data_IF_689985440327
#
_entry.id   IF_689985440327
#
_cell.length_a   1.000
_cell.length_b   1.000
_cell.length_c   1.000
_cell.angle_alpha   90.00
_cell.angle_beta   90.00
_cell.angle_gamma   90.00
#
_symmetry.space_group_name_H-M   'P 1'
#
loop_
_entity.id
_entity.type
_entity.pdbx_description
1 polymer ?
#
# COMPACT_ATOMS: atom_id res chain seq x y z
N UNK A 1 30.05 -1.26 5.46
CA UNK A 1 28.66 -1.99 4.92
C UNK A 1 27.77 -2.19 6.21
N UNK A 2 26.24 -1.85 6.16
CA UNK A 2 25.63 -2.43 6.80
C UNK A 2 24.75 -3.87 7.49
N UNK A 3 24.28 -4.95 8.27
CA UNK A 3 23.65 -6.05 8.17
C UNK A 3 22.12 -5.93 7.23
N UNK A 4 21.79 -4.59 7.24
CA UNK A 4 20.80 -4.62 7.05
C UNK A 4 20.63 -4.51 5.79
N UNK A 5 19.67 -5.74 4.32
CA UNK A 5 20.09 -6.15 3.25
C UNK A 5 17.97 -5.97 2.50
N UNK A 6 17.09 -5.32 3.11
CA UNK A 6 16.50 -4.79 2.48
C UNK A 6 14.88 -4.60 3.17
N UNK A 7 13.80 -4.28 3.26
CA UNK A 7 12.40 -3.96 3.86
C UNK A 7 12.04 -5.25 4.06
N UNK A 8 11.41 -5.91 4.92
CA UNK A 8 10.34 -7.20 4.75
C UNK A 8 9.04 -6.91 4.90
N UNK A 9 8.58 -5.65 5.86
CA UNK A 9 7.55 -5.62 5.56
C UNK A 9 7.17 -3.91 6.23
N UNK A 10 6.36 -3.62 5.57
CA UNK A 10 5.89 -1.91 6.28
C UNK A 10 4.01 -2.18 6.67
N UNK A 11 3.87 -1.92 7.93
CA UNK A 11 2.39 -1.62 8.50
C UNK A 11 2.03 -0.33 8.22
N UNK A 12 1.07 -0.61 7.89
CA UNK A 12 -0.54 0.84 8.30
C UNK A 12 -1.11 0.43 9.05
N UNK A 13 -1.59 1.31 9.61
CA UNK A 13 -2.97 1.01 10.75
C UNK A 13 -4.47 1.85 9.97
N UNK A 14 -4.99 0.55 10.89
CA UNK A 14 -6.59 0.93 10.71
C UNK A 14 -7.71 0.77 11.94
N UNK A 15 -8.66 1.37 12.05
CA UNK A 15 -9.34 0.97 13.06
C UNK A 15 -9.63 -0.35 13.30
N UNK A 16 -10.02 -0.97 14.27
CA UNK A 16 -10.97 -1.88 14.08
C UNK A 16 -12.29 -2.22 13.24
N UNK A 17 -12.30 -3.67 13.07
CA UNK A 17 -13.35 -4.10 12.31
C UNK A 17 -12.91 -3.43 10.42
N UNK A 18 -11.94 -3.25 10.25
CA UNK A 18 -10.90 -3.18 9.18
C UNK A 18 -10.67 -4.24 7.95
N UNK A 19 -10.84 -5.47 8.48
CA UNK A 19 -10.68 -6.41 7.64
C UNK A 19 -11.25 -6.58 6.35
N UNK A 20 -12.51 -6.84 6.23
CA UNK A 20 -12.91 -6.55 4.76
C UNK A 20 -13.20 -5.60 4.03
N UNK A 21 -12.76 -3.88 4.26
CA UNK A 21 -12.25 -2.77 3.75
C UNK A 21 -10.50 -3.42 3.34
N UNK A 22 -9.73 -3.57 4.57
CA UNK A 22 -8.51 -4.07 3.76
C UNK A 22 -8.68 -4.80 2.57
N UNK A 23 -9.12 -5.87 2.87
CA UNK A 23 -9.30 -7.07 1.37
C UNK A 23 -9.99 -6.65 -0.07
N UNK A 24 -11.25 -5.93 0.06
CA UNK A 24 -11.82 -4.73 -0.78
C UNK A 24 -10.63 -4.26 -1.14
N UNK A 25 -10.05 -3.16 -0.75
CA UNK A 25 -8.82 -2.39 -1.04
C UNK A 25 -7.33 -2.98 -1.64
N UNK A 26 -7.02 -3.71 -0.56
CA UNK A 26 -5.65 -4.38 -1.04
C UNK A 26 -5.14 -5.02 -1.56
N UNK A 27 -6.47 -6.08 -1.47
CA UNK A 27 -6.65 -6.96 -2.16
C UNK A 27 -7.21 -7.36 -3.58
N UNK A 28 -8.41 -6.02 -3.88
CA UNK A 28 -9.08 -6.11 -5.04
C UNK A 28 -9.10 -5.15 -5.68
N UNK A 29 -8.70 -3.82 -5.53
CA UNK A 29 -8.15 -2.77 -6.20
C UNK A 29 -6.69 -3.01 -6.69
N UNK A 30 -6.18 -2.89 -5.63
CA UNK A 30 -4.76 -3.08 -5.37
C UNK A 30 -3.95 -4.57 -6.12
N UNK A 31 -4.48 -5.19 -6.16
CA UNK A 31 -4.49 -6.64 -6.95
C UNK A 31 -3.25 -7.61 -5.62
N UNK A 32 -3.12 -7.08 -4.41
CA UNK A 32 -2.01 -7.70 -4.15
C UNK A 32 -2.70 -9.25 -3.02
N UNK A 33 -2.29 -10.42 -3.12
CA UNK A 33 -2.43 -11.17 -2.58
C UNK A 33 -2.54 -11.39 -1.12
N UNK A 34 -3.26 -11.52 -0.28
CA UNK A 34 -3.87 -11.77 1.25
C UNK A 34 -2.47 -13.53 1.49
N UNK A 35 -1.60 -12.62 2.56
CA UNK A 35 -1.12 -13.92 3.21
C UNK A 35 -1.19 -13.98 4.64
N UNK A 36 -1.36 -15.42 5.23
CA UNK A 36 -1.91 -15.94 6.53
C UNK A 36 -0.81 -15.39 7.54
N UNK A 37 -2.25 -15.33 8.34
CA UNK A 37 -0.88 -14.51 9.76
C UNK A 37 -0.78 -15.78 10.95
N UNK A 38 0.40 -15.50 11.28
CA UNK A 38 0.47 -16.38 12.72
C UNK A 38 -0.86 -16.60 13.36
N UNK A 39 -1.23 -17.90 14.00
CA UNK A 39 -2.12 -17.87 15.17
C UNK A 39 -2.19 -17.04 16.20
N UNK A 40 -1.59 -16.43 16.50
CA UNK A 40 -1.32 -15.98 17.65
C UNK A 40 -1.06 -14.36 17.41
N UNK A 41 -1.11 -14.31 16.43
CA UNK A 41 -1.66 -12.93 15.26
C UNK A 41 -2.63 -12.46 15.23
N UNK A 42 -3.27 -13.65 14.69
CA UNK A 42 -4.89 -13.43 14.35
C UNK A 42 -6.12 -12.95 15.46
N UNK A 43 -5.54 -13.04 16.31
CA UNK A 43 -6.52 -12.56 17.69
C UNK A 43 -6.28 -10.99 17.82
N UNK A 44 -5.54 -9.83 16.80
CA UNK A 44 -4.97 -8.51 16.95
C UNK A 44 -5.94 -8.16 15.86
N UNK A 45 -5.93 -8.55 15.30
CA UNK A 45 -7.27 -8.46 13.88
C UNK A 45 -6.25 -7.80 12.47
N UNK A 46 -6.68 -7.07 11.83
CA UNK A 46 -6.10 -6.73 10.73
C UNK A 46 -5.42 -8.07 9.41
N UNK A 47 -4.97 -7.46 8.54
CA UNK A 47 -4.55 -8.26 7.25
C UNK A 47 -3.17 -8.23 7.07
N UNK A 48 -2.68 -9.33 6.63
CA UNK A 48 -1.73 -9.29 5.83
C UNK A 48 -0.85 -9.58 4.30
N UNK A 49 -0.67 -8.99 3.30
CA UNK A 49 -0.35 -9.16 2.08
C UNK A 49 0.45 -9.57 1.42
N UNK A 50 1.01 -10.17 0.23
CA UNK A 50 2.08 -9.89 -0.49
C UNK A 50 2.31 -8.69 -1.02
N UNK A 51 3.40 -8.20 -1.20
CA UNK A 51 4.15 -6.65 -1.92
C UNK A 51 5.20 -7.20 -2.96
N UNK A 52 5.88 -7.86 -3.99
CA UNK A 52 6.21 -8.39 -4.50
C UNK A 52 7.83 -9.09 -3.61
N UNK A 53 9.05 -8.61 -3.01
CA UNK A 53 9.08 -9.33 -1.88
C UNK A 53 9.30 -8.65 -1.00
N UNK A 54 8.61 -7.91 -0.27
CA UNK A 54 8.17 -7.55 0.67
C UNK A 54 6.65 -7.78 1.30
N UNK A 55 6.47 -7.13 2.16
CA UNK A 55 4.97 -7.61 2.87
C UNK A 55 4.33 -6.72 3.07
N UNK A 56 3.09 -5.73 2.76
CA UNK A 56 2.16 -5.00 3.75
C UNK A 56 1.29 -5.45 4.95
N UNK A 57 1.46 -4.97 5.77
CA UNK A 57 0.37 -5.38 6.81
C UNK A 57 -0.16 -3.74 7.18
N UNK A 58 -2.26 -4.29 7.35
CA UNK A 58 -2.26 -3.78 7.88
C UNK A 58 -2.90 -4.50 9.30
N UNK A 59 -2.74 -3.21 10.19
CA UNK A 59 -2.51 -2.90 11.85
C UNK A 59 -3.51 -2.79 12.53
N UNK A 60 -4.21 -3.24 13.47
CA UNK A 60 -5.27 -2.73 14.02
C UNK A 60 -4.88 -1.92 14.78
N UNK A 61 -5.28 -0.22 15.09
CA UNK A 61 -5.28 1.07 16.36
C UNK A 61 -6.01 1.46 16.59
N UNK A 62 -6.96 1.33 17.94
CA UNK A 62 -7.58 2.11 18.43
C UNK A 62 -7.12 2.73 19.78
N UNK A 63 -7.54 4.06 19.82
CA UNK A 63 -8.08 4.98 18.62
C UNK A 63 -7.10 4.92 17.59
N UNK A 64 -7.91 5.22 16.28
CA UNK A 64 -7.23 5.05 14.95
C UNK A 64 -6.50 6.89 14.37
N UNK A 65 -5.35 7.07 13.98
CA UNK A 65 -5.10 8.43 12.97
C UNK A 65 -4.50 8.10 12.16
N UNK A 66 -4.76 8.25 10.97
CA UNK A 66 -3.46 8.08 9.89
C UNK A 66 -2.03 9.01 9.87
N UNK A 67 -1.36 8.49 9.17
CA UNK A 67 -0.03 8.97 9.42
C UNK A 67 -0.72 10.44 8.68
N UNK A 68 0.49 11.38 8.78
CA UNK A 68 0.41 12.66 7.89
C UNK A 68 1.03 12.69 6.80
N UNK A 69 2.28 12.26 7.10
CA UNK A 69 3.20 12.23 5.96
C UNK A 69 4.17 11.14 5.52
N UNK A 70 3.82 10.15 6.61
CA UNK A 70 4.52 8.62 6.54
C UNK A 70 3.69 8.00 5.65
N UNK A 71 4.72 7.27 4.53
CA UNK A 71 3.84 6.41 3.68
C UNK A 71 4.92 5.27 3.23
N UNK A 72 3.89 4.57 2.75
CA UNK A 72 4.68 3.22 1.53
C UNK A 72 5.08 3.34 0.26
N UNK A 73 5.60 3.52 -0.78
CA UNK A 73 5.62 3.31 -1.16
C UNK A 73 6.38 2.18 -2.48
N UNK A 74 5.67 1.73 -3.03
CA UNK A 74 5.59 0.33 -3.78
C UNK A 74 6.34 0.54 -5.07
N UNK A 75 6.96 -0.44 -5.96
CA UNK A 75 7.65 -0.16 -7.18
C UNK A 75 6.37 -0.91 -7.97
N UNK A 76 6.72 -0.44 -8.99
CA UNK A 76 5.56 -1.11 -10.35
C UNK A 76 6.64 -1.79 -11.57
N UNK A 77 5.78 -2.78 -12.29
CA UNK A 77 7.04 -3.12 -13.17
C UNK A 77 6.96 -2.54 -14.24
N UNK A 78 6.42 -1.71 -14.21
CA UNK A 78 6.15 -0.71 -16.11
C UNK A 78 5.52 0.22 -15.81
N UNK A 79 5.84 1.53 -16.84
CA UNK A 79 4.61 2.62 -16.77
C UNK A 79 3.01 2.32 -17.37
N UNK A 80 2.97 1.01 -18.31
CA UNK A 80 1.97 0.40 -18.49
C UNK A 80 1.59 -0.03 -17.29
N UNK A 81 1.80 -0.78 -16.43
CA UNK A 81 1.69 -1.14 -15.19
C UNK A 81 1.10 -0.17 -14.52
N UNK A 82 1.81 0.90 -14.07
CA UNK A 82 1.52 1.92 -13.19
C UNK A 82 0.37 2.59 -13.96
N UNK A 83 0.15 2.86 -15.26
CA UNK A 83 -1.24 3.57 -16.24
C UNK A 83 -2.41 2.23 -15.34
N UNK A 84 -2.29 1.25 -15.61
CA UNK A 84 -3.19 0.23 -15.28
C UNK A 84 -3.99 0.34 -14.12
N UNK A 85 -3.01 0.64 -12.78
CA UNK A 85 -2.93 0.90 -11.58
C UNK A 85 -3.79 1.22 -11.52
N UNK A 86 -3.74 3.03 -12.01
CA UNK A 86 -3.69 4.60 -12.06
C UNK A 86 -5.42 4.15 -12.32
N UNK A 87 -5.95 3.00 -13.25
CA UNK A 87 -7.21 3.38 -13.64
C UNK A 87 -7.85 2.27 -13.04
N UNK A 88 -7.52 1.35 -12.22
CA UNK A 88 -7.96 0.97 -11.42
C UNK A 88 -8.65 1.09 -9.75
N UNK A 89 -7.70 1.93 -9.25
CA UNK A 89 -8.13 2.83 -8.77
C UNK A 89 -8.96 3.69 -9.06
N UNK A 90 -9.16 4.50 -9.88
CA UNK A 90 -9.85 5.57 -10.46
C UNK A 90 -11.50 5.06 -10.77
N UNK A 91 -11.58 4.07 -10.89
CA UNK A 91 -12.72 2.78 -11.56
C UNK A 91 -13.13 2.57 -10.17
N UNK A 92 -12.36 2.65 -8.90
CA UNK A 92 -12.92 2.39 -7.93
C UNK A 92 -13.08 3.85 -7.08
N UNK A 93 -13.26 4.58 -7.41
CA UNK A 93 -14.05 5.82 -7.30
C UNK A 93 -12.45 6.88 -5.94
N UNK A 94 -11.67 6.36 -6.58
CA UNK A 94 -10.47 6.80 -5.73
C UNK A 94 -9.81 8.18 -6.88
N UNK A 95 -9.35 9.05 -6.38
CA UNK A 95 -8.66 10.00 -7.39
C UNK A 95 -6.93 9.96 -7.26
N UNK A 96 -6.27 9.37 -8.40
CA UNK A 96 -4.83 9.16 -8.33
C UNK A 96 -4.41 10.64 -8.53
N UNK A 97 -3.23 10.80 -7.84
CA UNK A 97 -2.57 12.01 -7.41
C UNK A 97 -1.17 12.13 -8.28
N UNK A 98 -1.02 12.39 -9.27
CA UNK A 98 0.05 12.07 -10.60
C UNK A 98 0.71 13.32 -9.86
N UNK A 99 2.44 12.77 -9.30
CA UNK A 99 3.87 13.91 -9.33
C UNK A 99 4.24 14.57 -10.62
N UNK A 100 4.72 15.53 -10.38
CA UNK A 100 5.33 15.95 -11.65
C UNK A 100 6.51 15.13 -12.06
N UNK A 101 7.17 14.81 -12.81
CA UNK A 101 7.76 13.59 -13.27
C UNK A 101 9.16 14.55 -13.26
N UNK A 102 9.28 15.81 -13.39
CA UNK A 102 10.89 16.84 -13.59
C UNK A 102 11.06 16.98 -12.04
N UNK A 103 10.27 16.43 -10.78
CA UNK A 103 10.90 16.22 -9.34
C UNK A 103 11.33 15.58 -9.44
N UNK A 104 11.74 13.94 -9.46
CA UNK A 104 12.58 13.05 -9.52
C UNK A 104 12.43 12.64 -11.14
N UNK A 105 13.93 12.84 -11.33
CA UNK A 105 14.30 12.80 -13.32
C UNK A 105 13.87 11.44 -13.00
N UNK A 106 13.23 10.57 -13.59
CA UNK A 106 13.49 9.13 -14.40
C UNK A 106 11.91 8.12 -13.35
N UNK A 107 11.41 9.04 -12.52
CA UNK A 107 10.39 8.51 -12.24
C UNK A 107 9.17 8.63 -12.15
N UNK A 108 8.39 8.04 -12.87
CA UNK A 108 6.78 8.19 -12.89
C UNK A 108 6.58 7.85 -11.52
N UNK A 109 5.24 8.87 -10.99
CA UNK A 109 4.36 8.01 -9.75
C UNK A 109 3.25 8.46 -9.52
N UNK A 110 2.42 8.26 -8.68
CA UNK A 110 1.63 8.86 -8.35
C UNK A 110 0.64 8.25 -6.75
N UNK A 111 0.23 9.51 -6.16
CA UNK A 111 -0.18 9.00 -4.59
C UNK A 111 -1.59 8.74 -4.93
N UNK A 112 -2.12 7.76 -3.77
CA UNK A 112 -3.46 7.83 -3.44
C UNK A 112 -4.05 7.65 -1.75
N UNK A 113 -4.85 7.61 -1.50
CA UNK A 113 -5.25 7.31 0.15
C UNK A 113 -5.80 6.22 0.24
N UNK A 114 -5.44 5.06 0.87
CA UNK A 114 -6.57 3.70 1.35
C UNK A 114 -7.57 4.44 2.15
N UNK A 115 -8.70 3.46 2.12
CA UNK A 115 -9.87 3.54 3.10
C UNK A 115 -9.63 4.63 4.41
N UNK A 116 -8.72 4.21 4.35
CA UNK A 116 -8.52 5.23 6.30
C UNK A 116 -8.01 6.36 5.91
N UNK A 117 -7.70 7.10 5.20
CA UNK A 117 -7.01 8.04 4.86
C UNK A 117 -5.03 7.82 5.00
N UNK A 118 -4.20 6.83 5.16
CA UNK A 118 -3.20 6.40 4.80
C UNK A 118 -2.83 7.05 3.39
N UNK A 119 -2.01 7.31 3.17
CA UNK A 119 -1.51 7.68 1.87
C UNK A 119 -0.31 6.61 1.07
N UNK A 120 -0.23 6.45 0.40
CA UNK A 120 0.35 5.16 -0.80
C UNK A 120 0.90 5.88 -2.03
N UNK A 121 1.65 5.37 -2.25
CA UNK A 121 2.72 5.68 -3.62
C UNK A 121 3.10 4.61 -4.18
N UNK A 122 2.91 4.89 -5.40
CA UNK A 122 3.32 3.65 -6.73
C UNK A 122 4.07 4.35 -7.10
N UNK A 123 5.18 3.42 -7.82
CA UNK A 123 6.54 4.72 -8.82
C UNK A 123 7.06 3.77 -9.59
N UNK A 124 7.13 3.83 -10.78
CA UNK A 124 8.01 3.26 -11.65
C UNK A 124 9.00 3.96 -12.10
N UNK A 125 10.35 3.33 -12.16
CA UNK A 125 11.64 4.07 -12.39
C UNK A 125 12.09 3.31 -13.30
N UNK A 126 13.05 3.71 -14.44
CA UNK A 126 13.62 3.40 -15.44
C UNK A 126 14.82 2.57 -15.20
#
# INVERSE_FOLDING_TARGET
>A
MTGVVGLHHVQVAAPPGCEDAARAFYGGVLGLVEIPKPPLLEVRGGCWFRAGDAELHVGVEDPFTSAAKAHPAFTVASRAALDGLANAVALAGIQPRWADEAEIPGQRRFHVDDPWGNRLEFVVTR
#
